data_IF_684851088728
#
_entry.id   IF_684851088728
#
_cell.length_a   1.000
_cell.length_b   1.000
_cell.length_c   1.000
_cell.angle_alpha   90.00
_cell.angle_beta   90.00
_cell.angle_gamma   90.00
#
_symmetry.space_group_name_H-M   'P 1'
#
loop_
_entity.id
_entity.type
_entity.pdbx_description
1 polymer ?
#
# COMPACT_ATOMS: atom_id res chain seq x y z
N UNK A 1 -4.63 -10.68 15.14
CA UNK A 1 -4.13 -11.49 14.37
C UNK A 1 -4.79 -11.46 13.04
N UNK A 2 -3.93 -10.89 11.87
CA UNK A 2 -5.31 -10.06 11.20
C UNK A 2 -5.58 -10.74 9.67
N UNK A 3 -5.93 -10.52 9.28
CA UNK A 3 -6.83 -11.17 8.15
C UNK A 3 -6.13 -10.89 6.49
N UNK A 4 -5.05 -11.74 5.84
CA UNK A 4 -4.68 -11.64 4.47
C UNK A 4 -5.68 -11.31 3.45
N UNK A 5 -5.81 -10.44 2.83
CA UNK A 5 -6.69 -9.76 1.57
C UNK A 5 -5.79 -9.81 0.26
N UNK A 6 -4.74 -8.98 0.03
CA UNK A 6 -4.15 -9.42 -0.92
C UNK A 6 -4.63 -8.53 -2.38
N UNK A 7 -5.63 -7.98 -2.52
CA UNK A 7 -6.66 -7.24 -3.46
C UNK A 7 -6.16 -6.28 -4.15
N UNK A 8 -6.17 -6.39 -5.64
CA UNK A 8 -6.05 -4.24 -5.94
C UNK A 8 -7.11 -3.84 -5.38
N UNK A 9 -7.11 -2.48 -5.36
CA UNK A 9 -7.80 -1.23 -4.57
C UNK A 9 -7.34 -0.13 -5.62
N UNK A 10 -9.07 0.86 -5.56
CA UNK A 10 -8.30 2.28 -5.59
C UNK A 10 -8.28 2.91 -4.71
N UNK A 11 -6.99 3.90 -5.12
CA UNK A 11 -7.52 4.78 -3.99
C UNK A 11 -7.14 6.22 -4.47
N UNK A 12 -7.55 6.86 -4.22
CA UNK A 12 -8.00 8.83 -4.16
C UNK A 12 -7.08 8.76 -2.80
N UNK A 13 -5.76 9.87 -3.47
CA UNK A 13 -5.03 9.99 -2.26
C UNK A 13 -4.33 11.75 -2.66
N UNK A 14 -3.83 12.34 -1.94
CA UNK A 14 -3.46 13.66 -2.03
C UNK A 14 -1.81 14.04 -2.62
N UNK A 15 -1.54 14.17 -3.24
CA UNK A 15 0.19 14.20 -3.60
C UNK A 15 0.89 15.61 -2.32
N UNK A 16 1.63 14.68 -1.46
CA UNK A 16 2.05 16.04 -0.69
C UNK A 16 3.76 15.58 -0.97
N UNK A 17 4.60 16.47 -0.53
CA UNK A 17 6.22 16.35 -0.22
C UNK A 17 6.11 15.70 0.60
N UNK A 18 7.27 14.82 -0.09
CA UNK A 18 7.35 13.44 0.43
C UNK A 18 6.81 12.21 0.52
N UNK A 19 5.81 12.27 -0.35
CA UNK A 19 4.28 10.79 -0.40
C UNK A 19 2.92 11.14 -1.03
N UNK A 20 2.03 9.90 -1.50
CA UNK A 20 1.26 10.59 -1.26
C UNK A 20 -0.35 9.95 -0.09
N UNK A 21 -0.90 10.92 -0.02
CA UNK A 21 -1.44 10.78 1.15
C UNK A 21 -2.92 9.93 0.59
N UNK A 22 -3.28 8.39 1.24
CA UNK A 22 -4.33 8.44 1.26
C UNK A 22 -5.63 8.72 1.59
N UNK A 23 -6.93 9.16 1.01
CA UNK A 23 -7.72 9.46 1.95
C UNK A 23 -9.09 8.84 1.52
N UNK A 24 -9.42 7.94 -0.13
CA UNK A 24 -10.07 6.82 0.58
C UNK A 24 -9.69 6.20 -0.45
N UNK A 25 -10.18 4.56 -0.09
CA UNK A 25 -9.98 3.37 -0.83
C UNK A 25 -11.34 2.51 -1.74
N UNK A 26 -11.08 2.33 -2.69
CA UNK A 26 -12.49 1.31 -3.55
C UNK A 26 -11.88 -0.36 -3.09
N UNK A 27 -12.92 -1.13 -2.47
CA UNK A 27 -12.50 -2.19 -2.34
C UNK A 27 -14.15 -3.19 -2.56
N UNK A 28 -13.93 -3.59 -3.81
CA UNK A 28 -14.98 -4.86 -3.89
C UNK A 28 -16.45 -3.65 -4.37
N UNK A 29 -16.34 -2.24 -5.17
CA UNK A 29 -17.16 -1.42 -5.09
C UNK A 29 -17.70 -0.81 -4.42
N UNK A 30 -17.40 -0.97 -2.84
CA UNK A 30 -17.42 -0.55 -1.81
C UNK A 30 -16.60 0.59 -0.99
N UNK A 31 -17.02 1.62 -0.77
CA UNK A 31 -16.05 2.89 -0.89
C UNK A 31 -15.65 3.16 1.00
N UNK A 32 -14.04 3.38 0.99
CA UNK A 32 -13.65 3.25 2.88
C UNK A 32 -13.06 4.74 2.69
N UNK A 33 -13.64 5.67 3.87
CA UNK A 33 -12.87 6.52 3.82
C UNK A 33 -12.19 6.47 5.21
N UNK A 34 -10.62 7.14 4.76
CA UNK A 34 -9.47 6.89 6.12
C UNK A 34 -9.52 8.02 6.83
N UNK A 35 -9.21 7.59 8.23
CA UNK A 35 -9.89 8.48 9.05
C UNK A 35 -8.22 9.25 9.43
N UNK A 36 -7.09 7.95 9.59
CA UNK A 36 -6.15 8.39 9.74
C UNK A 36 -4.92 7.56 9.56
N UNK A 37 -4.28 8.17 8.79
CA UNK A 37 -2.39 7.42 8.63
C UNK A 37 -1.95 6.70 9.63
N UNK A 38 -1.53 5.80 10.24
CA UNK A 38 -0.82 5.50 11.51
C UNK A 38 0.30 5.23 11.26
N UNK A 39 0.90 4.52 10.28
CA UNK A 39 2.54 4.37 9.83
C UNK A 39 2.96 4.42 8.23
N UNK A 40 3.70 4.84 7.92
CA UNK A 40 4.34 4.71 6.65
C UNK A 40 5.40 4.30 6.42
N UNK A 41 5.88 3.27 5.37
CA UNK A 41 7.14 2.88 5.60
C UNK A 41 7.51 2.33 4.07
N UNK A 42 8.45 2.49 3.59
CA UNK A 42 9.15 2.40 2.06
C UNK A 42 9.71 0.80 2.68
N UNK A 43 8.95 -0.45 1.09
CA UNK A 43 9.90 -1.48 0.90
C UNK A 43 10.88 -1.51 -0.10
N UNK A 44 12.30 -1.25 -0.22
CA UNK A 44 13.26 -1.30 -1.24
C UNK A 44 13.73 -3.16 -1.33
N UNK A 45 12.96 -3.74 -0.57
CA UNK A 45 13.55 -5.06 -1.13
C UNK A 45 13.34 -5.71 -2.53
N UNK A 46 14.56 -6.71 -2.26
CA UNK A 46 14.99 -7.62 -3.60
C UNK A 46 13.85 -8.71 -3.78
N UNK A 47 12.92 -8.63 -2.76
CA UNK A 47 12.31 -9.74 -2.59
C UNK A 47 12.85 -11.24 -2.15
N UNK A 48 12.34 -12.75 -2.12
CA UNK A 48 13.24 -13.42 -1.35
C UNK A 48 14.18 -14.58 -2.64
N UNK A 49 14.24 -13.87 -3.96
CA UNK A 49 14.99 -14.74 -4.84
C UNK A 49 16.21 -14.06 -4.30
N UNK A 50 17.56 -14.86 -4.08
CA UNK A 50 18.81 -14.55 -4.17
C UNK A 50 19.00 -14.22 -5.58
N UNK A 51 18.92 -13.43 -6.09
CA UNK A 51 19.56 -12.83 -7.74
C UNK A 51 20.59 -12.65 -7.88
N UNK A 52 22.04 -13.61 -8.34
CA UNK A 52 23.46 -13.58 -8.32
C UNK A 52 23.95 -12.37 -8.54
N UNK A 53 23.53 -11.14 -8.74
CA UNK A 53 24.08 -9.89 -9.03
C UNK A 53 22.33 -9.39 -9.16
N UNK A 54 22.24 -8.80 -7.82
CA UNK A 54 21.20 -7.67 -7.64
C UNK A 54 21.31 -6.36 -8.35
N UNK A 55 20.38 -5.93 -9.19
CA UNK A 55 20.68 -4.89 -9.78
C UNK A 55 19.20 -3.57 -8.99
N UNK A 56 19.95 -2.90 -8.79
CA UNK A 56 18.74 -1.67 -8.15
C UNK A 56 17.92 -1.42 -8.79
N UNK A 57 17.69 -1.70 -9.94
CA UNK A 57 16.02 -1.29 -10.73
C UNK A 57 15.09 -2.92 -10.59
N UNK A 58 15.84 -3.85 -10.25
CA UNK A 58 14.96 -5.05 -9.70
C UNK A 58 14.72 -5.02 -8.35
N UNK A 59 14.65 -4.08 -7.47
CA UNK A 59 14.30 -3.47 -6.09
C UNK A 59 12.47 -3.56 -6.19
N UNK A 60 12.13 -4.05 -5.53
CA UNK A 60 10.16 -3.69 -5.03
C UNK A 60 10.67 -1.86 -4.57
N UNK A 61 9.65 -1.63 -5.44
CA UNK A 61 9.55 -0.08 -4.76
C UNK A 61 7.96 -0.02 -4.47
N UNK A 62 7.67 -0.28 -3.04
CA UNK A 62 6.81 -0.46 -2.56
C UNK A 62 6.52 0.40 -1.48
N UNK A 63 5.10 1.69 -1.06
CA UNK A 63 5.06 2.47 -0.21
C UNK A 63 4.05 1.80 0.28
N UNK A 64 4.08 1.63 2.23
CA UNK A 64 3.03 0.74 2.89
C UNK A 64 2.56 1.70 3.91
N UNK A 65 1.37 1.82 3.86
CA UNK A 65 0.60 2.81 4.52
C UNK A 65 -0.61 1.67 5.82
N UNK A 66 -0.17 1.99 6.97
CA UNK A 66 -0.99 1.71 7.73
C UNK A 66 -2.60 2.64 8.10
N UNK A 67 -3.26 2.43 7.76
CA UNK A 67 -4.66 3.37 7.82
C UNK A 67 -5.78 2.82 8.49
N UNK A 68 -6.45 3.88 9.41
CA UNK A 68 -7.40 3.97 10.20
C UNK A 68 -8.80 4.48 9.44
N UNK A 69 -9.87 4.02 9.31
CA UNK A 69 -10.79 4.16 8.74
C UNK A 69 -11.55 4.96 10.16
N UNK A 70 -12.92 5.14 9.37
CA UNK A 70 -13.61 5.94 10.68
C UNK A 70 -14.25 5.03 11.52
N UNK A 71 -14.45 3.52 11.06
CA UNK A 71 -15.28 3.03 12.21
C UNK A 71 -14.22 2.23 12.82
N UNK A 72 -13.19 2.66 12.45
CA UNK A 72 -12.23 2.03 13.76
C UNK A 72 -11.58 0.81 12.97
N UNK A 73 -11.78 0.32 12.11
CA UNK A 73 -10.96 -0.59 11.09
C UNK A 73 -9.59 -0.45 11.07
N UNK A 74 -8.40 -1.06 10.68
CA UNK A 74 -7.28 -0.46 10.56
C UNK A 74 -6.68 -1.61 9.41
N UNK A 75 -6.10 -1.32 8.68
CA UNK A 75 -5.94 -1.94 7.47
C UNK A 75 -4.29 -1.44 6.88
N UNK A 76 -3.36 -2.69 6.07
CA UNK A 76 -2.09 -2.15 5.39
C UNK A 76 -2.53 -2.34 4.19
N UNK A 77 -2.50 -0.99 3.56
CA UNK A 77 -2.67 -0.98 1.67
C UNK A 77 -1.07 -0.75 1.51
N UNK A 78 -0.77 -0.76 0.31
CA UNK A 78 0.47 -0.72 -0.28
C UNK A 78 0.32 0.06 -1.84
N UNK A 79 1.40 1.22 -1.92
CA UNK A 79 1.34 1.48 -3.46
C UNK A 79 2.49 1.19 -4.17
N UNK A 80 2.41 0.13 -5.09
CA UNK A 80 3.72 -0.33 -5.46
C UNK A 80 3.93 0.77 -7.64
N UNK A 81 4.82 1.33 -6.44
CA UNK A 81 5.52 2.63 -7.56
C UNK A 81 6.24 1.96 -8.43
N UNK A 82 6.67 0.58 -8.43
CA UNK A 82 7.72 -0.10 -9.41
C UNK A 82 6.99 -0.71 -10.39
N UNK A 83 5.69 -0.89 -10.29
CA UNK A 83 4.88 -1.88 -11.33
C UNK A 83 4.53 -0.93 -12.32
N UNK A 84 3.66 -1.18 -13.71
CA UNK A 84 3.91 -0.33 -14.81
C UNK A 84 2.41 0.28 -14.64
N UNK A 85 1.46 -0.46 -14.10
CA UNK A 85 0.19 0.25 -13.70
C UNK A 85 -0.17 1.13 -12.64
N UNK A 86 1.45 0.96 -11.57
CA UNK A 86 1.37 2.05 -10.56
C UNK A 86 -0.05 1.28 -9.77
N UNK A 87 -0.68 0.24 -9.32
CA UNK A 87 -1.42 -0.27 -8.41
C UNK A 87 -1.68 0.05 -6.90
N UNK A 88 -2.34 0.30 -6.44
CA UNK A 88 -2.49 0.15 -4.85
C UNK A 88 -3.25 -1.39 -4.91
N UNK A 89 -3.02 -1.85 -3.50
CA UNK A 89 -3.04 -3.08 -3.04
C UNK A 89 -3.54 -3.17 -1.67
N UNK A 90 -4.69 -3.66 -1.23
CA UNK A 90 -5.09 -4.14 0.39
C UNK A 90 -4.33 -5.43 0.49
N UNK A 91 -3.42 -5.31 1.62
CA UNK A 91 -2.91 -6.35 1.51
C UNK A 91 -3.30 -6.89 2.82
N UNK A 92 -3.79 -6.36 3.78
CA UNK A 92 -4.52 -7.16 5.30
C UNK A 92 -5.37 -6.07 6.00
N UNK A 93 -5.98 -6.89 6.60
CA UNK A 93 -6.61 -6.10 7.65
C UNK A 93 -6.15 -6.43 9.26
N UNK A 94 -6.09 -5.33 10.26
CA UNK A 94 -4.97 -5.75 11.18
C UNK A 94 -5.69 -5.92 12.47
#
# INVERSE_FOLDING_TARGET
MGELIAENIEVTFEQRIGGKLPLVFRWRGEGYEIQKVLEVWEEHGLGKAPLRRPHWWQRRHRVHYIVKLEDGETYEIYWDRGSKKKDWTLLKRI
#
